data_IF_214976318689
#
_entry.id   IF_214976318689
#
_cell.length_a   1.000
_cell.length_b   1.000
_cell.length_c   1.000
_cell.angle_alpha   90.00
_cell.angle_beta   90.00
_cell.angle_gamma   90.00
#
_symmetry.space_group_name_H-M   'P 1'
#
loop_
_entity.id
_entity.type
_entity.pdbx_description
1 polymer ?
#
# COMPACT_ATOMS: atom_id res chain seq x y z
N UNK A 1 14.67 7.90 -26.20
CA UNK A 1 13.98 7.61 -25.38
C UNK A 1 13.16 9.00 -25.90
N UNK A 2 11.77 9.26 -25.27
CA UNK A 2 11.30 10.16 -25.74
C UNK A 2 11.68 11.36 -24.34
N UNK A 3 11.98 12.53 -24.67
CA UNK A 3 12.05 13.71 -23.98
C UNK A 3 11.35 13.87 -22.83
N UNK A 4 11.99 14.02 -21.49
CA UNK A 4 11.08 14.45 -20.11
C UNK A 4 10.52 15.84 -20.23
N UNK A 5 9.35 15.98 -19.72
CA UNK A 5 9.03 17.76 -19.67
C UNK A 5 9.87 18.23 -19.18
N UNK A 6 10.05 19.55 -19.20
CA UNK A 6 10.09 20.95 -18.49
C UNK A 6 10.86 20.63 -17.03
N UNK A 7 9.18 21.11 -16.64
CA UNK A 7 9.19 20.66 -15.06
C UNK A 7 9.79 19.62 -14.40
N UNK A 8 9.67 18.33 -15.19
CA UNK A 8 10.13 16.88 -14.52
C UNK A 8 11.96 17.56 -14.68
N UNK A 9 12.61 17.70 -15.75
CA UNK A 9 14.22 18.17 -16.02
C UNK A 9 14.18 19.54 -14.67
N UNK A 10 13.53 20.27 -14.40
CA UNK A 10 13.58 20.94 -12.98
C UNK A 10 13.67 20.24 -12.01
N UNK A 11 12.95 19.69 -11.59
CA UNK A 11 12.39 19.17 -10.48
C UNK A 11 13.81 18.20 -10.33
N UNK A 12 14.04 17.74 -11.39
CA UNK A 12 15.20 16.66 -11.67
C UNK A 12 16.72 16.98 -11.34
N UNK A 13 16.66 18.03 -11.38
CA UNK A 13 18.13 19.11 -11.15
C UNK A 13 18.49 19.64 -10.21
N UNK A 14 17.59 19.58 -9.13
CA UNK A 14 17.53 19.96 -7.53
C UNK A 14 17.79 18.73 -6.73
N UNK A 15 17.54 16.99 -7.57
CA UNK A 15 17.85 16.02 -6.63
C UNK A 15 19.17 15.22 -7.10
N UNK A 16 20.01 15.20 -6.73
CA UNK A 16 21.79 14.62 -6.97
C UNK A 16 21.20 13.15 -6.60
N UNK A 17 21.50 12.30 -7.41
CA UNK A 17 20.91 10.93 -7.82
C UNK A 17 22.17 10.03 -6.99
N UNK A 18 23.30 10.90 -7.21
CA UNK A 18 24.48 10.08 -6.75
C UNK A 18 24.25 10.28 -5.03
N UNK A 19 23.93 11.13 -4.28
CA UNK A 19 23.64 10.99 -2.78
C UNK A 19 22.64 10.67 -2.02
N UNK A 20 22.77 10.17 -1.02
CA UNK A 20 21.53 9.30 -0.34
C UNK A 20 21.43 10.33 0.94
N UNK A 21 20.39 10.84 0.74
CA UNK A 21 19.78 11.22 1.51
C UNK A 21 19.36 11.18 3.26
N UNK A 22 19.35 11.58 4.38
CA UNK A 22 18.36 10.98 5.61
C UNK A 22 16.62 11.38 5.59
N UNK A 23 16.08 10.28 6.33
CA UNK A 23 14.72 9.85 5.58
C UNK A 23 14.05 11.62 5.38
N UNK A 24 14.49 12.34 6.74
CA UNK A 24 13.87 13.92 6.70
C UNK A 24 14.31 14.65 5.16
N UNK A 25 15.32 14.91 4.86
CA UNK A 25 15.97 15.62 4.07
C UNK A 25 15.29 14.68 2.58
N UNK A 26 14.94 13.57 2.23
CA UNK A 26 14.62 12.69 1.38
C UNK A 26 13.00 13.46 0.69
N UNK A 27 12.26 13.29 2.05
CA UNK A 27 10.86 13.62 2.48
C UNK A 27 10.29 15.32 1.89
N UNK A 28 11.19 16.00 2.43
CA UNK A 28 11.27 17.56 2.43
C UNK A 28 11.62 17.54 0.83
N UNK A 29 12.79 16.96 -0.04
CA UNK A 29 12.64 17.39 -1.05
C UNK A 29 12.03 16.55 -2.31
N UNK A 30 11.30 15.73 -1.92
CA UNK A 30 10.59 14.69 -2.67
C UNK A 30 9.13 15.71 -2.40
N UNK A 31 8.86 16.46 -1.41
CA UNK A 31 7.38 17.30 -1.57
C UNK A 31 7.82 18.72 -2.56
N UNK A 32 9.07 19.05 -2.24
CA UNK A 32 9.63 20.67 -2.95
C UNK A 32 9.79 20.31 -4.59
N UNK A 33 10.16 18.94 -4.99
CA UNK A 33 10.28 18.70 -6.27
C UNK A 33 8.73 18.28 -6.65
N UNK A 34 7.41 17.99 -6.11
CA UNK A 34 6.42 17.97 -6.92
C UNK A 34 6.12 18.83 -8.03
N UNK A 35 5.75 18.04 -8.76
CA UNK A 35 5.36 18.84 -9.94
C UNK A 35 3.93 19.03 -10.49
N UNK A 36 2.74 18.02 -10.09
CA UNK A 36 1.51 17.81 -10.22
C UNK A 36 0.73 19.09 -9.36
N UNK A 37 -0.34 19.30 -10.17
CA UNK A 37 -1.07 20.62 -9.91
C UNK A 37 -2.32 19.84 -8.77
N UNK A 38 -2.10 19.19 -8.77
CA UNK A 38 -3.21 18.22 -7.23
C UNK A 38 -2.27 17.88 -6.16
N UNK A 39 -3.03 17.49 -5.17
CA UNK A 39 -2.64 16.56 -3.88
C UNK A 39 -1.92 15.36 -3.99
N UNK A 40 -0.89 15.02 -4.41
CA UNK A 40 -0.01 14.33 -5.10
C UNK A 40 0.05 13.12 -3.54
N UNK A 41 0.45 12.01 -4.25
CA UNK A 41 0.59 10.73 -2.98
C UNK A 41 1.85 10.73 -3.28
N UNK A 42 2.67 10.57 -1.68
CA UNK A 42 4.10 10.82 -1.56
C UNK A 42 3.90 8.83 -1.62
N UNK A 43 4.76 7.91 -2.42
CA UNK A 43 5.26 6.75 -2.39
C UNK A 43 6.39 6.41 -1.96
N UNK A 44 7.25 5.58 -1.66
CA UNK A 44 8.37 5.01 -1.01
C UNK A 44 8.21 3.17 -1.77
N UNK A 45 9.45 3.29 -2.69
CA UNK A 45 9.93 1.89 -2.95
C UNK A 45 10.99 1.36 -2.41
N UNK A 46 10.81 0.14 -1.77
CA UNK A 46 12.17 -0.63 -0.79
C UNK A 46 12.39 -1.70 -1.60
N UNK A 47 13.46 -1.57 -1.91
CA UNK A 47 14.42 -3.08 -2.57
C UNK A 47 15.05 -4.15 -1.47
N UNK A 48 14.30 -5.32 -1.47
CA UNK A 48 14.61 -5.98 -0.66
C UNK A 48 15.67 -7.07 -0.81
N UNK A 49 16.23 -7.26 -0.34
CA UNK A 49 17.33 -8.20 -0.25
C UNK A 49 16.47 -9.98 -0.24
N UNK A 50 15.45 -10.28 -1.21
CA UNK A 50 14.77 -11.45 -1.11
C UNK A 50 14.29 -12.11 -2.38
N UNK A 51 14.67 -13.58 -2.16
CA UNK A 51 14.18 -14.16 -3.64
C UNK A 51 12.50 -14.68 -3.46
N UNK A 52 12.41 -13.78 -4.50
CA UNK A 52 10.56 -14.11 -4.33
C UNK A 52 10.05 -15.16 -5.25
N UNK A 53 10.81 -16.00 -5.57
CA UNK A 53 10.86 -17.37 -6.36
C UNK A 53 10.35 -18.93 -5.09
N UNK A 54 11.13 -18.02 -4.36
CA UNK A 54 10.59 -18.66 -2.86
C UNK A 54 9.71 -18.71 -2.08
N UNK A 55 8.80 -19.15 -2.05
CA UNK A 55 7.73 -19.47 -1.11
C UNK A 55 7.79 -18.74 0.27
N UNK A 56 8.64 -18.96 1.09
CA UNK A 56 8.95 -18.36 2.10
C UNK A 56 9.63 -17.13 2.25
N UNK A 57 10.34 -16.76 1.01
CA UNK A 57 10.80 -15.23 1.10
C UNK A 57 10.00 -14.03 0.59
N UNK A 58 8.67 -14.66 0.21
CA UNK A 58 7.23 -13.85 -0.14
C UNK A 58 7.13 -13.00 0.76
N UNK A 59 6.86 -11.35 0.69
CA UNK A 59 6.65 -10.55 1.55
C UNK A 59 5.39 -10.15 1.03
N UNK A 60 4.61 -10.48 1.78
CA UNK A 60 2.57 -9.59 1.68
C UNK A 60 2.65 -9.71 3.06
N UNK A 61 1.73 -8.59 3.56
CA UNK A 61 1.19 -8.06 4.40
C UNK A 61 0.24 -7.18 4.37
N UNK A 62 -0.06 -6.40 5.65
CA UNK A 62 -0.91 -4.55 5.63
C UNK A 62 -0.35 -4.27 7.08
N UNK A 63 0.22 -2.61 6.77
CA UNK A 63 0.34 -1.96 8.01
C UNK A 63 -0.80 -0.62 8.07
N UNK A 64 -1.01 -0.50 9.67
CA UNK A 64 -2.00 0.48 9.68
C UNK A 64 -1.22 2.31 9.62
N UNK A 65 -1.31 3.05 8.90
CA UNK A 65 -0.25 3.72 9.41
C UNK A 65 -1.06 4.85 10.67
N UNK A 66 -0.14 5.19 11.37
CA UNK A 66 -0.75 6.28 12.17
C UNK A 66 -1.28 7.63 11.92
N UNK A 67 -0.94 8.28 10.90
CA UNK A 67 -1.84 9.27 10.09
C UNK A 67 -2.70 8.68 8.99
N UNK A 68 -3.15 7.49 8.73
CA UNK A 68 -3.39 7.49 7.43
C UNK A 68 -2.80 7.45 5.95
N UNK A 69 -3.56 7.36 5.23
CA UNK A 69 -3.00 7.45 3.95
C UNK A 69 -3.43 8.66 2.98
N UNK A 70 -4.35 9.93 3.71
CA UNK A 70 -5.36 10.89 3.13
C UNK A 70 -5.88 10.43 1.86
N UNK A 71 -6.19 9.45 1.82
CA UNK A 71 -7.49 8.62 0.95
C UNK A 71 -8.67 8.07 1.61
N UNK A 72 -9.48 8.60 1.52
CA UNK A 72 -11.16 7.87 1.87
C UNK A 72 -11.43 7.02 0.97
N UNK A 73 -11.20 5.54 1.57
CA UNK A 73 -11.51 4.03 0.82
C UNK A 73 -12.69 3.46 0.94
N UNK A 74 -13.47 3.41 -0.48
CA UNK A 74 -14.48 2.52 -0.61
C UNK A 74 -14.41 1.24 -0.22
N UNK A 75 -15.08 0.46 0.95
CA UNK A 75 -15.08 -0.71 1.31
C UNK A 75 -16.56 -1.60 0.90
N UNK A 76 -16.02 -2.91 0.27
CA UNK A 76 -17.29 -3.98 -0.08
C UNK A 76 -16.98 -4.63 1.35
N UNK A 77 -18.14 -4.79 1.67
CA UNK A 77 -18.20 -6.24 2.34
C UNK A 77 -18.67 -7.30 2.14
N UNK A 78 -18.20 -8.56 2.12
CA UNK A 78 -19.15 -9.56 1.85
C UNK A 78 -19.13 -10.26 3.40
N UNK A 79 -20.52 -10.87 3.84
CA UNK A 79 -20.82 -11.09 4.85
C UNK A 79 -22.38 -11.81 5.04
N UNK A 80 -22.34 -13.01 5.91
CA UNK A 80 -23.39 -13.34 6.32
C UNK A 80 -24.44 -13.52 7.67
N UNK A 81 -25.55 -13.02 7.59
CA UNK A 81 -26.73 -13.25 8.64
C UNK A 81 -26.46 -11.26 9.41
N UNK A 82 -25.71 -11.98 10.46
CA UNK A 82 -26.05 -10.87 11.77
C UNK A 82 -24.40 -10.57 11.53
N UNK A 83 -23.81 -10.82 10.62
CA UNK A 83 -22.33 -10.05 10.16
C UNK A 83 -22.46 -8.47 9.34
N UNK A 84 -23.84 -8.90 8.44
CA UNK A 84 -23.86 -7.73 7.46
C UNK A 84 -23.95 -6.16 8.74
N UNK A 85 -25.10 -6.78 9.62
CA UNK A 85 -25.50 -5.97 10.32
C UNK A 85 -23.96 -4.86 10.98
N UNK A 86 -23.30 -5.93 11.31
CA UNK A 86 -22.03 -5.13 11.93
C UNK A 86 -20.80 -4.74 11.06
N UNK A 87 -20.83 -4.85 10.01
CA UNK A 87 -20.10 -4.19 8.54
C UNK A 87 -20.76 -2.86 8.22
N UNK A 88 -22.22 -2.94 8.51
CA UNK A 88 -22.65 -1.38 8.20
C UNK A 88 -22.37 -0.36 9.47
N UNK A 89 -22.83 -1.07 10.73
CA UNK A 89 -22.04 -0.29 11.93
C UNK A 89 -20.73 -0.02 11.82
N UNK A 90 -20.17 -0.76 11.10
CA UNK A 90 -18.66 -0.37 11.36
C UNK A 90 -18.09 0.80 9.62
N UNK A 91 -19.12 0.96 9.22
CA UNK A 91 -19.25 2.05 8.45
C UNK A 91 -18.73 1.61 6.89
N UNK A 92 -19.12 0.40 6.27
CA UNK A 92 -18.87 0.02 5.09
C UNK A 92 -20.13 0.64 4.02
N UNK A 93 -18.96 0.44 3.03
CA UNK A 93 -20.01 1.64 2.14
C UNK A 93 -21.06 0.68 1.19
N UNK A 94 -20.63 -0.85 1.04
CA UNK A 94 -21.42 -1.57 0.49
C UNK A 94 -21.27 -3.37 1.27
N UNK A 95 -22.26 -3.73 1.43
CA UNK A 95 -22.40 -4.64 2.13
C UNK A 95 -23.26 -5.50 1.69
N UNK A 96 -23.00 -6.72 1.45
CA UNK A 96 -23.72 -7.75 1.06
C UNK A 96 -23.52 -9.31 0.85
N UNK A 97 -23.89 -10.28 0.20
CA UNK A 97 -23.97 -11.74 -0.33
C UNK A 97 -23.92 -11.64 -1.59
N UNK A 98 -24.49 -12.94 -2.35
CA UNK A 98 -24.07 -13.04 -3.64
C UNK A 98 -24.24 -12.12 -5.10
N UNK A 99 -25.13 -10.99 -4.37
CA UNK A 99 -25.85 -9.79 -5.69
C UNK A 99 -24.72 -9.07 -5.77
N UNK A 100 -23.60 -8.62 -5.07
CA UNK A 100 -22.44 -8.28 -5.41
C UNK A 100 -21.48 -8.96 -6.25
N UNK A 101 -21.87 -10.39 -5.97
CA UNK A 101 -20.76 -11.31 -6.69
C UNK A 101 -21.07 -11.17 -8.09
N UNK A 102 -22.81 -10.86 -8.67
CA UNK A 102 -23.22 -11.22 -10.29
C UNK A 102 -22.55 -9.51 -10.18
N UNK A 103 -22.75 -8.47 -9.61
CA UNK A 103 -22.79 -7.02 -10.29
C UNK A 103 -21.36 -6.97 -10.61
N UNK A 104 -20.35 -7.96 -10.29
CA UNK A 104 -18.83 -7.15 -10.45
C UNK A 104 -18.37 -8.03 -11.45
N UNK A 105 -19.24 -9.26 -11.95
CA UNK A 105 -19.04 -10.04 -13.24
C UNK A 105 -19.73 -9.53 -14.04
N UNK A 106 -20.60 -8.54 -13.80
CA UNK A 106 -21.04 -7.88 -14.90
C UNK A 106 -20.17 -6.46 -15.22
N UNK A 107 -18.93 -5.89 -14.27
CA UNK A 107 -18.17 -5.01 -14.73
C UNK A 107 -18.64 -3.67 -13.48
N UNK A 108 -18.74 -4.24 -12.39
CA UNK A 108 -19.53 -3.30 -11.75
C UNK A 108 -17.87 -3.04 -10.31
N UNK A 109 -17.64 -2.02 -10.26
CA UNK A 109 -15.56 -1.99 -9.44
C UNK A 109 -15.69 -0.67 -8.58
N UNK A 110 -17.14 -0.18 -8.44
CA UNK A 110 -16.82 0.91 -7.51
C UNK A 110 -16.48 1.24 -6.06
N UNK A 111 -15.77 -0.18 -5.82
CA UNK A 111 -15.21 0.04 -4.22
C UNK A 111 -13.43 -0.13 -4.14
N UNK A 112 -12.71 0.11 -3.66
CA UNK A 112 -10.72 0.10 -2.98
C UNK A 112 -10.64 -1.18 -2.80
N UNK A 113 -11.53 -1.88 -1.72
CA UNK A 113 -10.90 -2.72 -0.81
C UNK A 113 -11.79 -3.86 -0.57
N UNK A 114 -11.57 -4.70 -0.63
CA UNK A 114 -12.82 -6.05 -0.83
C UNK A 114 -12.37 -6.57 1.11
N UNK A 115 -13.57 -6.69 1.47
CA UNK A 115 -13.21 -7.65 2.93
C UNK A 115 -14.35 -8.36 2.86
N UNK A 116 -13.83 -9.92 3.36
CA UNK A 116 -14.70 -11.30 3.18
C UNK A 116 -14.79 -12.01 4.51
N UNK A 117 -15.36 -12.63 4.99
CA UNK A 117 -15.68 -13.99 5.92
C UNK A 117 -15.32 -14.85 5.52
N UNK A 118 -14.68 -15.85 5.97
CA UNK A 118 -14.06 -17.20 5.47
C UNK A 118 -15.36 -17.64 5.21
N UNK A 119 -16.42 -17.70 5.28
CA UNK A 119 -17.60 -18.57 4.54
C UNK A 119 -18.30 -17.45 3.20
N UNK A 120 -18.07 -16.61 2.88
CA UNK A 120 -18.11 -15.64 1.58
C UNK A 120 -17.04 -16.65 0.84
N UNK A 121 -15.72 -16.97 1.31
CA UNK A 121 -14.73 -16.81 -0.09
C UNK A 121 -14.63 -17.97 -1.34
N UNK A 122 -15.71 -18.98 -0.70
CA UNK A 122 -16.17 -19.81 -1.90
C UNK A 122 -16.83 -18.97 -3.06
N UNK A 123 -17.79 -18.38 -2.28
CA UNK A 123 -18.52 -17.28 -3.87
C UNK A 123 -17.01 -16.12 -4.31
N UNK A 124 -16.40 -15.73 -3.37
CA UNK A 124 -15.75 -14.55 -4.06
C UNK A 124 -14.85 -15.62 -4.55
N UNK A 125 -14.31 -16.55 -4.57
CA UNK A 125 -13.11 -17.72 -5.39
C UNK A 125 -13.47 -17.36 -6.66
N UNK A 126 -14.89 -17.24 -7.02
CA UNK A 126 -15.30 -17.16 -8.48
C UNK A 126 -15.02 -16.33 -8.89
N UNK A 127 -14.53 -15.16 -8.24
CA UNK A 127 -14.42 -13.81 -9.01
C UNK A 127 -12.64 -13.64 -8.97
N UNK A 128 -11.92 -14.79 -8.79
CA UNK A 128 -10.75 -14.41 -8.16
C UNK A 128 -9.81 -14.30 -10.17
N UNK A 129 -10.41 -14.56 -11.10
CA UNK A 129 -10.01 -14.33 -12.52
C UNK A 129 -9.95 -12.69 -12.66
N UNK A 130 -11.21 -12.08 -11.65
CA UNK A 130 -11.65 -10.42 -12.18
C UNK A 130 -10.99 -9.78 -11.05
N UNK A 131 -10.99 -10.30 -10.04
CA UNK A 131 -10.41 -9.13 -8.56
C UNK A 131 -8.66 -9.62 -8.63
N UNK A 132 -8.29 -10.58 -8.81
CA UNK A 132 -6.94 -11.10 -8.97
C UNK A 132 -5.81 -9.81 -9.14
N UNK A 133 -5.94 -9.81 -10.83
CA UNK A 133 -5.39 -8.93 -11.81
C UNK A 133 -5.44 -7.54 -11.63
N UNK A 134 -7.17 -7.12 -10.23
CA UNK A 134 -6.76 -5.80 -9.86
C UNK A 134 -6.29 -5.88 -8.62
N UNK A 135 -5.93 -6.64 -7.90
CA UNK A 135 -5.45 -6.22 -6.52
C UNK A 135 -6.33 -6.61 -5.93
N UNK A 136 -7.77 -6.70 -5.91
CA UNK A 136 -8.69 -6.09 -5.14
C UNK A 136 -9.41 -7.58 -4.29
N UNK A 137 -8.94 -9.11 -4.54
CA UNK A 137 -8.94 -10.15 -4.04
C UNK A 137 -8.59 -10.21 -2.38
N UNK A 138 -9.64 -10.65 -1.44
CA UNK A 138 -9.36 -10.77 -0.33
C UNK A 138 -7.94 -11.61 0.08
N UNK A 139 -7.66 -11.26 1.08
CA UNK A 139 -6.17 -12.36 1.62
C UNK A 139 -6.57 -12.35 3.14
N UNK A 140 -6.31 -13.95 3.52
CA UNK A 140 -6.16 -13.96 5.05
C UNK A 140 -4.50 -12.90 6.02
N UNK A 141 -3.73 -12.89 4.89
CA UNK A 141 -2.49 -12.70 5.04
C UNK A 141 -2.31 -11.05 5.63
N UNK A 142 -3.44 -10.48 4.91
CA UNK A 142 -3.35 -8.81 4.88
C UNK A 142 -4.91 -8.22 5.91
N UNK A 143 -5.46 -9.58 6.19
CA UNK A 143 -6.13 -9.37 6.94
C UNK A 143 -7.50 -9.08 6.80
N UNK A 144 -7.75 -9.13 5.53
CA UNK A 144 -9.06 -8.88 4.68
C UNK A 144 -9.76 -10.23 4.14
N UNK A 145 -9.44 -11.37 5.00
CA UNK A 145 -10.39 -12.30 5.17
C UNK A 145 -10.67 -12.42 6.74
N UNK A 146 -11.55 -12.28 7.50
CA UNK A 146 -11.35 -12.43 9.17
C UNK A 146 -13.08 -12.73 9.02
N UNK A 147 -13.02 -13.22 10.48
CA UNK A 147 -14.69 -13.35 11.30
C UNK A 147 -14.93 -11.67 12.00
N UNK A 148 -13.99 -11.10 12.09
CA UNK A 148 -14.12 -9.78 12.81
C UNK A 148 -14.05 -8.95 11.64
N UNK A 149 -15.57 -8.41 10.98
CA UNK A 149 -15.61 -7.62 10.09
C UNK A 149 -15.45 -6.14 10.46
N UNK A 150 -15.88 -5.47 12.02
CA UNK A 150 -16.22 -4.38 12.34
C UNK A 150 -14.59 -4.24 12.95
N UNK A 151 -13.14 -4.93 12.96
CA UNK A 151 -12.25 -4.04 13.43
C UNK A 151 -11.32 -3.88 11.75
N UNK A 152 -11.67 -5.05 10.64
CA UNK A 152 -11.21 -4.97 9.59
C UNK A 152 -11.35 -3.50 9.64
N UNK A 153 -12.77 -3.25 8.43
CA UNK A 153 -13.33 -1.90 8.20
C UNK A 153 -12.65 -0.74 8.87
N UNK A 154 -12.88 -1.17 10.27
CA UNK A 154 -12.20 0.59 11.31
C UNK A 154 -10.63 0.48 10.78
N UNK A 155 -9.87 -0.80 10.76
CA UNK A 155 -8.61 -0.08 10.25
C UNK A 155 -8.60 0.13 8.71
N UNK A 156 -9.53 -0.82 8.13
CA UNK A 156 -9.00 0.06 6.50
C UNK A 156 -9.71 1.52 6.14
N UNK A 157 -10.25 1.73 7.50
CA UNK A 157 -11.04 3.19 6.99
C UNK A 157 -9.55 4.24 7.78
N UNK A 158 -9.57 3.85 9.17
CA UNK A 158 -8.04 4.16 9.36
C UNK A 158 -6.99 4.79 8.10
N UNK A 159 -6.67 4.01 7.34
CA UNK A 159 -5.84 3.99 6.44
C UNK A 159 -4.26 2.65 6.48
N UNK A 160 -5.52 1.83 6.47
CA UNK A 160 -4.59 0.13 6.18
C UNK A 160 -4.05 -0.19 4.67
N UNK A 161 -3.12 0.05 4.54
CA UNK A 161 -2.05 -0.40 3.64
C UNK A 161 -1.58 -1.65 3.38
N UNK A 162 -2.03 -2.25 2.55
CA UNK A 162 -1.45 -3.22 1.94
C UNK A 162 -0.22 -3.67 1.04
N UNK A 163 0.45 -4.17 1.58
CA UNK A 163 2.29 -4.27 0.89
C UNK A 163 2.56 -5.84 0.30
N UNK A 164 3.13 -5.67 -0.49
CA UNK A 164 3.22 -7.30 -1.20
C UNK A 164 4.81 -6.72 -2.05
N UNK A 165 5.91 -7.48 -1.88
CA UNK A 165 7.04 -8.09 -2.75
C UNK A 165 6.64 -8.24 -4.37
N UNK A 166 6.75 -7.13 -4.98
CA UNK A 166 6.93 -7.92 -6.79
C UNK A 166 7.93 -8.94 -6.85
N UNK A 167 7.94 -9.48 -8.01
CA UNK A 167 9.25 -10.53 -8.68
C UNK A 167 10.24 -9.92 -8.42
N UNK A 168 10.48 -8.80 -8.71
CA UNK A 168 11.95 -7.82 -7.92
C UNK A 168 12.91 -7.62 -6.92
N UNK A 169 11.66 -8.26 -5.98
CA UNK A 169 11.83 -7.79 -4.66
C UNK A 169 12.07 -6.28 -4.29
N UNK A 170 11.09 -5.94 -5.07
CA UNK A 170 10.54 -4.15 -4.71
C UNK A 170 8.83 -4.34 -4.32
N UNK A 171 8.82 -3.42 -3.31
CA UNK A 171 7.38 -3.06 -2.66
C UNK A 171 7.34 -1.63 -2.47
N UNK A 172 6.31 -0.84 -3.24
CA UNK A 172 5.85 -0.02 -3.50
C UNK A 172 4.83 -0.03 -2.36
N UNK A 173 5.31 1.14 -1.70
CA UNK A 173 3.79 1.46 -0.57
C UNK A 173 3.24 3.27 -0.76
N UNK A 174 2.41 3.69 -0.59
CA UNK A 174 1.78 5.14 -0.30
C UNK A 174 1.81 5.53 0.93
N UNK A 175 2.86 6.10 1.68
CA UNK A 175 2.94 6.90 2.75
C UNK A 175 2.02 8.50 3.29
N UNK A 176 1.46 8.36 1.90
CA UNK A 176 0.37 9.68 2.67
C UNK A 176 0.35 10.73 1.37
N UNK A 177 -0.10 12.17 1.59
CA UNK A 177 -0.19 13.15 0.40
C UNK A 177 1.05 14.22 0.89
N UNK A 178 1.11 15.24 -0.36
CA UNK A 178 1.76 16.13 -0.26
C UNK A 178 1.59 17.18 0.72
N UNK A 179 0.08 17.37 1.33
CA UNK A 179 -0.36 17.93 1.88
C UNK A 179 -0.18 17.87 3.43
N UNK A 180 0.34 16.38 3.82
CA UNK A 180 0.96 16.28 4.73
C UNK A 180 1.90 16.92 5.57
N UNK A 181 1.79 17.07 6.89
CA UNK A 181 3.20 17.71 7.71
C UNK A 181 4.64 16.60 7.00
N UNK A 182 5.74 17.02 7.27
CA UNK A 182 6.83 16.46 7.18
C UNK A 182 7.18 15.05 8.02
N UNK A 183 6.70 15.56 9.62
CA UNK A 183 6.39 15.01 10.41
C UNK A 183 5.42 13.65 10.16
N UNK A 184 4.30 14.22 10.06
CA UNK A 184 3.39 12.84 9.92
C UNK A 184 4.09 11.61 8.38
N UNK A 185 4.81 12.34 7.55
CA UNK A 185 5.36 11.19 6.17
C UNK A 185 6.54 10.99 6.92
N UNK A 186 7.30 10.92 7.91
CA UNK A 186 8.09 10.39 8.54
C UNK A 186 8.00 9.57 10.20
N UNK A 187 6.47 9.57 10.47
CA UNK A 187 6.29 9.09 11.12
C UNK A 187 5.82 7.50 10.74
N UNK A 188 4.88 7.91 9.37
CA UNK A 188 4.03 6.73 8.73
C UNK A 188 5.46 6.14 7.99
N UNK A 189 5.98 6.55 7.29
CA UNK A 189 7.62 5.94 6.86
C UNK A 189 8.26 5.13 7.75
N UNK A 190 8.86 5.74 9.11
CA UNK A 190 9.19 4.95 10.26
C UNK A 190 8.20 3.42 10.22
N UNK A 191 6.69 3.46 11.14
CA UNK A 191 6.21 2.98 11.07
C UNK A 191 6.23 1.31 9.98
N UNK A 192 6.28 2.05 8.86
CA UNK A 192 5.96 1.32 7.74
C UNK A 192 7.60 0.33 7.38
N UNK A 193 9.12 0.91 7.42
CA UNK A 193 9.71 0.24 7.84
C UNK A 193 9.94 -0.55 8.55
N UNK A 194 9.30 -0.36 9.86
CA UNK A 194 9.80 -1.21 11.19
C UNK A 194 8.95 -2.35 10.90
N UNK A 195 7.62 -2.04 10.64
CA UNK A 195 7.26 -3.50 10.11
C UNK A 195 7.65 -4.34 9.01
N UNK A 196 8.36 -4.06 7.98
CA UNK A 196 9.31 -4.78 7.25
C UNK A 196 10.52 -5.13 7.52
N UNK A 197 10.96 -4.59 8.91
CA UNK A 197 12.20 -4.93 9.54
C UNK A 197 12.15 -6.59 10.10
N UNK A 198 10.55 -6.37 10.75
CA UNK A 198 10.22 -7.08 11.31
C UNK A 198 9.59 -8.34 10.58
N UNK A 199 9.12 -8.03 8.94
CA UNK A 199 8.83 -9.01 8.57
C UNK A 199 9.95 -10.13 7.73
N UNK A 200 11.02 -9.29 7.89
CA UNK A 200 12.31 -10.52 7.51
C UNK A 200 12.24 -11.73 7.35
N UNK A 201 12.43 -12.68 6.36
CA UNK A 201 12.78 -14.28 6.20
C UNK A 201 13.24 -14.24 6.81
N UNK A 202 13.83 -15.19 7.88
CA UNK A 202 14.95 -16.06 8.56
C UNK A 202 15.82 -16.66 7.24
N UNK A 203 15.16 -16.89 6.47
CA UNK A 203 16.04 -17.50 5.11
C UNK A 203 16.98 -16.50 4.31
N UNK A 204 16.14 -14.80 4.66
CA UNK A 204 16.90 -14.12 3.76
C UNK A 204 18.20 -14.09 4.05
N UNK A 205 19.17 -13.58 3.70
CA UNK A 205 21.02 -13.72 4.04
C UNK A 205 21.29 -12.67 3.33
N UNK A 206 22.22 -11.91 4.20
CA UNK A 206 22.82 -10.54 3.67
C UNK A 206 22.25 -9.26 3.80
N UNK A 207 22.33 -8.42 3.08
CA UNK A 207 21.65 -7.08 3.19
C UNK A 207 20.40 -6.93 2.53
N UNK A 208 19.32 -6.84 4.01
CA UNK A 208 18.25 -6.58 3.58
C UNK A 208 17.34 -5.57 2.59
N UNK A 209 17.82 -4.38 3.30
CA UNK A 209 17.37 -3.11 2.18
C UNK A 209 18.33 -3.00 1.52
N UNK A 210 18.49 -3.18 0.09
CA UNK A 210 19.46 -2.69 -0.41
C UNK A 210 19.52 -1.21 -1.10
N UNK A 211 17.75 -0.81 -1.30
CA UNK A 211 18.03 0.43 -1.64
C UNK A 211 16.42 1.18 -1.09
N UNK A 212 16.66 2.18 -0.90
CA UNK A 212 14.73 2.80 -0.68
C UNK A 212 14.80 4.07 -1.48
N UNK A 213 13.74 4.39 -1.44
CA UNK A 213 13.49 5.59 -2.86
C UNK A 213 12.16 5.92 -2.50
N UNK A 214 12.18 7.86 -1.95
CA UNK A 214 10.74 8.18 -2.22
C UNK A 214 10.46 9.01 -3.31
N UNK A 215 9.12 9.45 -3.25
CA UNK A 215 8.66 10.12 -4.51
C UNK A 215 7.57 10.39 -4.57
N UNK A 216 7.26 11.54 -5.18
CA UNK A 216 5.90 11.93 -5.34
C UNK A 216 5.12 11.72 -6.70
N UNK A 217 3.83 11.49 -7.00
CA UNK A 217 3.06 11.39 -8.31
C UNK A 217 3.84 12.10 -9.42
N UNK A 218 4.48 11.43 -10.08
CA UNK A 218 5.12 11.95 -11.34
C UNK A 218 6.62 12.96 -11.36
N UNK A 219 7.14 12.98 -9.38
CA UNK A 219 8.26 13.65 -9.39
C UNK A 219 9.58 12.28 -9.04
N UNK A 220 10.42 12.85 -9.40
CA UNK A 220 11.71 12.54 -9.38
C UNK A 220 12.04 11.71 -8.00
N UNK A 221 12.86 10.75 -8.13
CA UNK A 221 12.75 9.50 -7.28
C UNK A 221 13.87 10.49 -6.10
N UNK A 222 14.06 10.07 -5.09
CA UNK A 222 15.16 10.76 -3.75
C UNK A 222 15.28 9.41 -3.33
N UNK A 223 16.52 9.17 -3.46
CA UNK A 223 17.18 8.09 -2.81
C UNK A 223 17.87 8.29 -1.00
N UNK A 224 17.00 7.51 -0.12
CA UNK A 224 17.67 7.10 0.88
C UNK A 224 18.44 6.66 1.67
N UNK A 225 19.39 6.73 2.55
CA UNK A 225 20.39 6.27 3.22
C UNK A 225 19.94 5.19 4.35
N UNK A 226 20.46 4.47 3.35
CA UNK A 226 19.96 2.51 4.49
C UNK A 226 20.74 2.43 4.98
N UNK A 227 21.85 2.54 5.51
CA UNK A 227 22.94 2.49 6.55
C UNK A 227 22.10 2.34 8.08
N UNK A 228 21.73 3.50 8.39
CA UNK A 228 20.39 3.92 9.44
C UNK A 228 19.45 2.68 9.97
N UNK A 229 19.56 2.13 8.57
CA UNK A 229 17.82 0.78 9.10
C UNK A 229 18.78 -0.60 9.72
N UNK A 230 18.12 -0.50 10.52
CA UNK A 230 18.94 -2.16 11.01
C UNK A 230 17.89 -3.45 11.04
#
# INVERSE_FOLDING_TARGET
>A
MAKKGKKYQEAASKVDRTQHYSVEEAIKLAKETSIANFDASVEVAFRLGIDTRKNDQQIRGAVVLPNGTGKSQSVLVFAKGDKIAEAEAAGADYVGEAEYVQKIQQGWFDFDVVVATPDMMGEVGKLGRVLGPKGLMPNPKTGTVTMDVKKAVEEIKAGKVEYRAEKAGILHASIGKVSFTDEQLIENFNTLQDVLAKAKPSSAKGTYFKSVAVTTTMGPGVKIDTASFK
#
